data_IF_241582481655
#
_entry.id   IF_241582481655
#
_cell.length_a   1.000
_cell.length_b   1.000
_cell.length_c   1.000
_cell.angle_alpha   90.00
_cell.angle_beta   90.00
_cell.angle_gamma   90.00
#
_symmetry.space_group_name_H-M   'P 1'
#
loop_
_entity.id
_entity.type
_entity.pdbx_description
1 polymer ?
#
# COMPACT_ATOMS: atom_id res chain seq x y z
N UNK A 1 -0.11 8.04 -20.79
CA UNK A 1 -0.09 6.91 -19.90
C UNK A 1 0.69 6.27 -20.39
N UNK A 2 1.89 6.43 -19.75
CA UNK A 2 2.79 5.73 -19.75
C UNK A 2 4.30 6.24 -19.09
N UNK A 3 4.44 6.12 -17.65
CA UNK A 3 5.29 6.69 -16.77
C UNK A 3 4.83 6.54 -15.89
N UNK A 4 5.68 5.01 -15.30
CA UNK A 4 5.14 4.36 -13.65
C UNK A 4 6.90 3.10 -13.97
N UNK A 5 6.94 3.24 -12.67
CA UNK A 5 8.89 2.21 -12.80
C UNK A 5 8.33 1.23 -13.94
N UNK A 6 9.84 0.97 -14.85
CA UNK A 6 9.57 -0.08 -15.60
C UNK A 6 9.47 -1.39 -14.57
N UNK A 7 8.08 -2.15 -15.27
CA UNK A 7 7.52 -3.15 -14.72
C UNK A 7 8.56 -4.38 -14.07
N UNK A 8 9.89 -4.04 -14.91
CA UNK A 8 10.66 -5.21 -14.00
C UNK A 8 11.19 -4.87 -12.92
N UNK A 9 11.36 -3.61 -12.45
CA UNK A 9 11.96 -2.60 -10.96
C UNK A 9 10.82 -3.22 -9.65
N UNK A 10 9.30 -3.06 -10.21
CA UNK A 10 9.05 -3.26 -9.25
C UNK A 10 8.36 -4.79 -8.59
N UNK A 11 8.64 -5.85 -10.09
CA UNK A 11 8.57 -7.29 -10.05
C UNK A 11 10.22 -7.27 -9.34
N UNK A 12 11.27 -6.80 -9.63
CA UNK A 12 12.20 -6.99 -9.05
C UNK A 12 12.56 -6.76 -7.28
N UNK A 13 11.93 -5.94 -7.05
CA UNK A 13 12.17 -5.32 -5.48
C UNK A 13 11.48 -6.42 -5.15
N UNK A 14 9.80 -6.70 -5.32
CA UNK A 14 9.12 -7.56 -4.87
C UNK A 14 9.45 -9.21 -4.74
N UNK A 15 10.09 -9.41 -5.48
CA UNK A 15 10.86 -10.87 -5.92
C UNK A 15 12.02 -10.82 -4.87
N UNK A 16 12.75 -9.82 -4.97
CA UNK A 16 14.12 -10.44 -3.69
C UNK A 16 13.96 -10.17 -2.02
N UNK A 17 12.20 -8.69 -1.84
CA UNK A 17 12.00 -8.43 -0.70
C UNK A 17 11.91 -10.03 0.59
N UNK A 18 11.28 -10.97 -0.56
CA UNK A 18 11.21 -12.18 0.24
C UNK A 18 12.60 -12.78 0.85
N UNK A 19 13.69 -12.49 0.64
CA UNK A 19 15.03 -12.83 1.04
C UNK A 19 15.38 -12.46 2.28
N UNK A 20 14.64 -11.04 2.66
CA UNK A 20 15.26 -10.39 3.52
C UNK A 20 14.38 -10.50 5.05
N UNK A 21 13.34 -11.10 4.73
CA UNK A 21 12.44 -11.35 5.92
C UNK A 21 12.98 -12.42 6.75
N UNK A 22 12.52 -12.79 8.10
CA UNK A 22 13.02 -13.58 8.85
C UNK A 22 12.45 -15.04 9.07
N UNK A 23 13.15 -16.09 9.59
CA UNK A 23 12.58 -17.25 9.19
C UNK A 23 11.16 -17.70 9.44
N UNK A 24 10.68 -16.96 10.75
CA UNK A 24 9.01 -16.90 10.74
C UNK A 24 8.72 -16.63 9.99
N UNK A 25 9.00 -15.66 9.35
CA UNK A 25 7.27 -15.54 7.82
C UNK A 25 8.54 -16.50 6.86
N UNK A 26 8.87 -17.64 6.60
CA UNK A 26 9.42 -18.38 5.17
C UNK A 26 8.61 -18.80 4.11
N UNK A 27 7.21 -18.83 4.97
CA UNK A 27 5.85 -18.72 3.73
C UNK A 27 5.94 -17.73 3.21
N UNK A 28 7.01 -16.62 3.00
CA UNK A 28 6.29 -15.43 1.53
C UNK A 28 7.53 -16.18 0.90
N UNK A 29 8.05 -17.47 0.74
CA UNK A 29 9.20 -17.58 -0.26
C UNK A 29 8.08 -18.49 -1.13
N UNK A 30 7.27 -18.92 -0.88
CA UNK A 30 6.02 -20.07 -1.59
C UNK A 30 5.45 -19.04 -2.36
N UNK A 31 5.35 -17.79 -1.98
CA UNK A 31 4.13 -16.64 -2.91
C UNK A 31 4.96 -15.95 -3.58
N UNK A 32 6.53 -16.18 -3.94
CA UNK A 32 7.08 -15.25 -4.55
C UNK A 32 6.95 -14.96 -6.09
N UNK A 33 6.61 -16.14 -6.57
CA UNK A 33 6.38 -15.99 -7.95
C UNK A 33 4.58 -15.32 -7.77
N UNK A 34 3.56 -15.12 -7.42
CA UNK A 34 2.96 -14.45 -6.77
C UNK A 34 2.68 -13.26 -6.50
N UNK A 35 3.73 -12.64 -5.42
CA UNK A 35 4.47 -11.44 -5.48
C UNK A 35 4.79 -10.56 -6.45
N UNK A 36 5.67 -11.13 -7.65
CA UNK A 36 6.37 -10.81 -8.67
C UNK A 36 5.08 -10.44 -9.46
N UNK A 37 4.30 -11.54 -9.71
CA UNK A 37 3.15 -11.34 -11.11
C UNK A 37 2.64 -10.49 -10.23
N UNK A 38 2.14 -9.86 -9.48
CA UNK A 38 0.66 -8.69 -8.87
C UNK A 38 1.86 -7.72 -8.51
N UNK A 39 2.98 -7.26 -8.96
CA UNK A 39 3.82 -6.48 -8.39
C UNK A 39 3.60 -4.69 -9.36
N UNK A 40 2.56 -5.37 -10.37
CA UNK A 40 2.31 -3.93 -11.13
C UNK A 40 1.29 -3.90 -11.34
N UNK A 41 0.21 -4.38 -10.11
CA UNK A 41 -1.33 -4.71 -10.66
C UNK A 41 -2.16 -3.11 -10.26
N UNK A 42 -1.30 -2.13 -9.37
CA UNK A 42 -1.79 -0.83 -9.01
C UNK A 42 -1.59 0.37 -10.55
N UNK A 43 -0.99 -0.08 -11.51
CA UNK A 43 -0.65 0.12 -12.76
C UNK A 43 -1.69 -0.37 -13.19
N UNK A 44 -2.48 -0.95 -13.15
CA UNK A 44 -3.85 -1.44 -14.51
C UNK A 44 -5.00 -1.45 -13.51
N UNK A 45 -5.01 -0.87 -12.68
CA UNK A 45 -6.37 -0.95 -11.66
C UNK A 45 -6.91 0.55 -11.78
N UNK A 46 -8.12 0.71 -11.04
CA UNK A 46 -8.76 1.95 -11.03
C UNK A 46 -8.20 2.87 -9.93
N UNK A 47 -7.28 2.39 -8.86
CA UNK A 47 -7.04 3.34 -7.69
C UNK A 47 -6.57 4.74 -8.02
N UNK A 48 -6.32 5.87 -7.84
CA UNK A 48 -6.47 6.51 -7.87
C UNK A 48 -4.60 7.24 -8.29
N UNK A 49 -4.18 7.51 -9.66
CA UNK A 49 -3.28 8.58 -9.61
C UNK A 49 -1.96 8.99 -8.79
N UNK A 50 -2.84 9.69 -7.94
CA UNK A 50 -2.03 9.96 -6.60
C UNK A 50 -1.82 9.04 -5.30
N UNK A 51 -2.23 7.82 -5.54
CA UNK A 51 -1.11 6.69 -4.76
C UNK A 51 0.60 6.55 -5.39
N UNK A 52 0.67 7.06 -6.14
CA UNK A 52 1.82 6.52 -6.82
C UNK A 52 3.25 7.75 -6.59
N UNK A 53 2.80 9.33 -6.05
CA UNK A 53 4.05 9.64 -5.54
C UNK A 53 3.88 10.69 -4.69
N UNK A 54 4.73 11.62 -3.92
CA UNK A 54 4.53 12.84 -3.40
C UNK A 54 5.61 13.81 -3.54
N UNK A 55 4.78 14.79 -4.44
CA UNK A 55 5.83 16.22 -4.40
C UNK A 55 6.37 17.02 -3.42
N UNK A 56 6.96 16.25 -2.90
CA UNK A 56 7.86 16.35 -1.51
C UNK A 56 8.18 17.76 -1.12
N UNK A 57 8.91 18.66 -2.87
CA UNK A 57 9.18 19.46 -2.37
C UNK A 57 8.22 20.87 -3.06
N UNK A 58 6.66 20.54 -3.04
CA UNK A 58 5.48 21.24 -3.18
C UNK A 58 5.70 22.18 -1.33
N UNK A 59 5.80 21.17 -0.34
CA UNK A 59 5.94 21.38 1.37
C UNK A 59 6.78 22.24 1.82
N UNK A 60 6.84 23.41 1.97
CA UNK A 60 8.53 24.13 2.45
C UNK A 60 8.42 23.25 4.38
N UNK A 61 7.49 22.87 4.77
CA UNK A 61 7.79 22.36 5.53
C UNK A 61 8.61 21.26 5.93
N UNK A 62 8.86 20.31 4.48
CA UNK A 62 9.79 19.48 4.19
C UNK A 62 11.12 19.88 4.42
N UNK A 63 11.56 21.35 3.90
CA UNK A 63 12.74 21.41 3.20
C UNK A 63 13.18 22.03 4.78
N UNK A 64 12.34 22.74 5.69
CA UNK A 64 12.32 23.09 7.00
C UNK A 64 12.26 21.79 8.08
N UNK A 65 12.54 20.96 8.04
CA UNK A 65 12.38 19.24 8.68
C UNK A 65 11.72 19.44 9.57
N UNK A 66 10.34 20.30 9.57
CA UNK A 66 8.95 20.34 10.63
C UNK A 66 7.80 19.93 9.73
N UNK A 67 7.83 19.37 8.66
CA UNK A 67 6.58 18.92 7.96
C UNK A 67 5.50 17.35 8.93
N UNK A 68 4.52 17.68 8.58
CA UNK A 68 3.39 16.93 9.77
C UNK A 68 3.42 15.47 9.23
N UNK A 69 4.11 14.86 9.26
CA UNK A 69 4.27 13.69 8.72
C UNK A 69 2.76 12.68 8.67
N UNK A 70 1.83 12.96 9.81
CA UNK A 70 0.54 12.18 10.17
C UNK A 70 -0.67 13.11 9.19
N UNK A 71 -1.56 12.08 8.94
CA UNK A 71 -2.30 12.39 7.36
C UNK A 71 -3.08 13.38 7.92
N UNK A 72 -3.85 13.26 9.65
CA UNK A 72 -4.61 13.97 10.16
C UNK A 72 -4.33 15.86 10.27
N UNK A 73 -2.80 16.08 10.43
CA UNK A 73 -2.33 17.18 10.49
C UNK A 73 -1.89 17.86 8.98
N UNK A 74 -1.51 17.20 8.41
CA UNK A 74 -1.32 17.86 7.15
C UNK A 74 -3.15 18.23 6.14
N UNK A 75 -3.57 17.42 6.38
CA UNK A 75 -4.77 17.34 6.42
C UNK A 75 -5.36 19.06 6.82
N UNK A 76 -5.22 19.02 7.88
CA UNK A 76 -5.18 20.68 8.75
C UNK A 76 -4.75 21.73 8.50
N UNK A 77 -2.99 21.33 7.89
CA UNK A 77 -2.83 22.42 6.84
C UNK A 77 -3.12 22.95 6.09
N UNK A 78 -2.69 21.49 4.77
CA UNK A 78 -3.00 22.15 3.27
C UNK A 78 -4.76 21.47 2.84
N UNK A 79 -5.57 20.78 3.60
CA UNK A 79 -6.59 20.25 3.16
C UNK A 79 -6.15 18.82 2.17
N UNK A 80 -7.84 18.04 1.91
CA UNK A 80 -6.99 16.86 1.07
C UNK A 80 -6.81 17.20 -0.55
N UNK A 81 -7.54 17.84 -0.88
CA UNK A 81 -7.30 18.08 -2.07
C UNK A 81 -6.28 18.64 -2.75
N UNK A 82 -5.60 19.14 -1.40
CA UNK A 82 -4.08 19.20 -2.05
C UNK A 82 -3.13 18.86 -1.79
N UNK A 83 -3.45 17.44 -0.63
CA UNK A 83 -2.17 16.43 -1.01
C UNK A 83 -2.62 15.55 -2.01
N UNK A 84 -4.25 14.99 -2.40
CA UNK A 84 -4.04 14.50 -3.22
C UNK A 84 -3.46 14.90 -4.78
N UNK A 85 -3.41 16.27 -4.88
CA UNK A 85 -2.66 17.11 -6.19
C UNK A 85 -1.74 16.46 -6.13
N UNK A 86 -1.05 16.93 -4.94
CA UNK A 86 0.39 16.71 -4.80
C UNK A 86 0.90 15.11 -4.51
N UNK A 87 0.54 14.13 -4.62
CA UNK A 87 0.50 12.50 -4.30
C UNK A 87 0.65 12.29 -2.73
N UNK A 88 -0.21 10.90 -2.48
CA UNK A 88 0.01 10.61 -1.32
C UNK A 88 0.34 9.29 -0.74
N UNK A 89 1.21 8.68 -1.57
CA UNK A 89 2.27 7.29 -1.44
C UNK A 89 2.31 7.21 -0.04
N UNK A 90 3.10 7.88 0.92
CA UNK A 90 3.72 7.99 2.29
C UNK A 90 2.07 7.36 3.44
N UNK A 91 1.17 8.01 3.03
CA UNK A 91 -0.27 7.72 3.93
C UNK A 91 -0.49 6.39 3.07
N UNK A 92 -0.74 6.40 1.42
CA UNK A 92 -1.04 4.96 1.53
C UNK A 92 -0.38 3.51 1.92
N UNK A 93 0.75 3.73 1.55
CA UNK A 93 1.81 2.86 2.54
C UNK A 93 1.38 2.33 3.52
N UNK A 94 1.04 3.46 4.62
CA UNK A 94 0.99 3.32 6.28
C UNK A 94 -0.72 2.85 6.27
N UNK A 95 -1.51 3.42 5.58
CA UNK A 95 -3.00 2.93 5.56
C UNK A 95 -2.70 1.07 5.41
N UNK A 96 -2.08 0.83 4.20
CA UNK A 96 -2.08 -0.80 3.40
C UNK A 96 -1.12 -1.41 4.65
N UNK A 97 -0.23 -1.11 5.05
CA UNK A 97 0.26 -1.97 5.95
C UNK A 97 -0.27 -1.99 7.07
N UNK A 98 -1.61 -1.28 7.57
CA UNK A 98 -2.38 -1.58 8.54
C UNK A 98 -3.39 -2.35 8.03
N UNK A 99 -3.77 -2.58 7.28
CA UNK A 99 -4.87 -3.62 6.26
C UNK A 99 -4.10 -4.54 6.12
N UNK A 100 -2.83 -5.04 6.03
CA UNK A 100 -2.25 -6.19 5.92
C UNK A 100 -2.05 -7.04 7.59
N UNK A 101 -1.63 -5.51 8.19
CA UNK A 101 -1.73 -5.99 9.73
C UNK A 101 -3.40 -7.19 10.11
N UNK A 102 -4.36 -6.61 9.59
CA UNK A 102 -5.32 -6.79 9.54
C UNK A 102 -6.00 -8.13 9.31
N UNK A 103 -5.71 -8.35 7.85
CA UNK A 103 -5.70 -9.23 7.44
C UNK A 103 -4.73 -10.41 7.49
N UNK A 104 -3.69 -10.23 8.10
CA UNK A 104 -3.19 -11.53 8.84
C UNK A 104 -3.64 -11.53 9.90
N UNK A 105 -3.59 -10.84 11.34
CA UNK A 105 -4.42 -10.84 12.10
C UNK A 105 -5.66 -11.83 11.63
N UNK A 106 -6.53 -12.06 11.13
CA UNK A 106 -7.64 -12.29 10.39
C UNK A 106 -7.40 -14.03 10.15
N UNK A 107 -5.95 -14.37 9.62
CA UNK A 107 -5.83 -15.43 9.13
C UNK A 107 -5.99 -15.47 7.67
N UNK A 108 -7.11 -14.23 7.06
CA UNK A 108 -7.47 -14.19 5.63
C UNK A 108 -6.16 -14.09 4.50
N UNK A 109 -5.33 -15.19 4.18
CA UNK A 109 -3.81 -15.51 3.68
C UNK A 109 -4.30 -15.31 2.11
N UNK A 110 -5.93 -15.47 1.70
CA UNK A 110 -6.12 -15.00 0.29
C UNK A 110 -5.88 -13.85 -0.02
N UNK A 111 -6.33 -12.72 0.76
CA UNK A 111 -5.63 -11.19 0.72
C UNK A 111 -4.91 -10.72 0.83
N UNK A 112 -4.34 -11.38 1.89
CA UNK A 112 -2.56 -10.88 1.95
C UNK A 112 -2.00 -11.00 1.59
N UNK A 113 -1.95 -12.07 0.19
CA UNK A 113 -0.98 -11.40 -0.72
C UNK A 113 -0.96 -10.93 -2.14
N UNK A 114 -2.37 -10.38 -2.11
CA UNK A 114 -2.73 -9.26 -2.92
C UNK A 114 -2.14 -7.84 -2.39
N UNK A 115 -2.79 -7.90 -0.97
CA UNK A 115 -1.75 -6.22 0.02
C UNK A 115 -0.70 -6.63 -0.11
N UNK A 116 0.15 -7.42 -0.30
CA UNK A 116 1.56 -7.95 -0.06
C UNK A 116 2.24 -7.17 -1.37
N UNK A 117 1.41 -7.43 -2.43
CA UNK A 117 2.30 -7.03 -4.01
C UNK A 117 1.79 -5.87 -4.05
N UNK A 118 1.11 -5.21 -3.69
CA UNK A 118 0.81 -4.07 -3.82
C UNK A 118 1.11 -2.90 -3.35
N UNK A 119 1.11 -3.42 -1.77
CA UNK A 119 1.87 -2.30 -1.13
C UNK A 119 3.64 -2.62 -1.31
N UNK A 120 4.14 -3.62 -2.14
CA UNK A 120 5.59 -3.61 -2.89
C UNK A 120 5.79 -2.79 -4.16
N UNK A 121 4.14 -2.48 -4.74
CA UNK A 121 4.71 -1.57 -5.73
C UNK A 121 4.41 0.18 -5.33
N UNK A 122 3.52 0.43 -3.83
CA UNK A 122 4.20 1.64 -3.41
C UNK A 122 5.12 1.78 -2.90
N UNK A 123 5.92 1.21 -2.40
CA UNK A 123 7.44 0.96 -1.28
C UNK A 123 8.39 1.30 -2.58
N UNK A 124 8.42 0.51 -3.99
CA UNK A 124 9.09 0.78 -5.38
C UNK A 124 8.70 2.34 -5.58
N UNK A 125 7.40 2.68 -5.52
CA UNK A 125 6.99 4.19 -6.28
C UNK A 125 7.67 4.90 -5.31
N UNK A 126 7.27 5.31 -4.18
CA UNK A 126 8.45 6.14 -3.18
C UNK A 126 9.77 5.75 -3.36
N UNK A 127 10.39 5.31 -3.75
CA UNK A 127 12.09 4.78 -3.52
C UNK A 127 12.09 5.15 -4.95
N UNK A 128 11.38 6.09 -6.15
CA UNK A 128 11.61 6.45 -7.51
C UNK A 128 11.62 7.86 -6.80
N UNK A 129 13.35 9.30 -7.33
CA UNK A 129 13.67 10.01 -6.87
C UNK A 129 12.53 11.14 -7.38
N UNK A 130 12.44 11.21 -8.93
CA UNK A 130 11.39 11.39 -9.63
C UNK A 130 10.01 11.28 -9.37
N UNK A 131 9.41 10.64 -8.90
CA UNK A 131 8.19 10.08 -8.09
C UNK A 131 7.90 10.84 -6.76
N UNK A 132 8.91 11.68 -6.44
CA UNK A 132 9.26 12.62 -4.87
C UNK A 132 9.14 14.02 -5.23
N UNK A 133 8.80 14.66 -6.66
CA UNK A 133 8.96 16.25 -7.05
C UNK A 133 8.10 16.95 -8.32
N UNK A 134 7.92 17.53 -7.70
CA UNK A 134 7.49 18.35 -9.23
C UNK A 134 7.57 18.48 -10.30
N UNK A 135 9.26 18.34 -10.38
CA UNK A 135 10.16 18.16 -12.02
C UNK A 135 9.84 17.04 -12.02
N UNK A 136 8.95 16.10 -11.67
CA UNK A 136 8.71 14.35 -12.26
C UNK A 136 9.62 14.04 -13.44
N UNK A 137 9.23 15.12 -14.55
CA UNK A 137 9.92 14.27 -16.16
C UNK A 137 10.26 15.72 -16.72
N UNK A 138 10.93 16.51 -15.97
CA UNK A 138 11.98 17.51 -16.24
C UNK A 138 11.51 19.00 -16.79
N UNK A 139 9.61 19.18 -16.48
CA UNK A 139 9.41 20.46 -16.96
C UNK A 139 9.39 21.40 -16.47
N UNK A 140 10.52 21.72 -15.48
CA UNK A 140 10.65 22.98 -14.64
C UNK A 140 12.39 22.84 -15.18
N UNK A 141 13.36 22.30 -15.31
CA UNK A 141 14.64 22.34 -15.71
C UNK A 141 14.83 21.53 -17.23
N UNK A 142 14.33 21.66 -18.64
CA UNK A 142 13.72 21.71 -19.52
C UNK A 142 14.69 20.01 -19.78
N UNK A 143 14.54 19.01 -18.81
CA UNK A 143 14.72 17.67 -19.18
C UNK A 143 13.96 16.95 -19.19
N UNK A 144 12.65 17.24 -20.09
CA UNK A 144 11.47 17.05 -20.85
C UNK A 144 12.03 15.36 -21.16
N UNK A 145 10.75 14.22 -20.56
CA UNK A 145 10.73 12.84 -20.78
C UNK A 145 11.67 12.27 -19.85
N UNK A 146 12.68 12.54 -19.10
CA UNK A 146 13.43 11.88 -17.76
C UNK A 146 13.14 11.14 -17.41
N UNK A 147 11.91 11.16 -16.89
CA UNK A 147 10.83 10.17 -16.19
C UNK A 147 11.27 8.59 -16.96
N UNK A 148 10.93 8.82 -17.91
CA UNK A 148 10.90 7.40 -18.78
C UNK A 148 12.23 7.21 -19.49
N UNK A 149 13.25 7.50 -19.52
CA UNK A 149 14.63 7.64 -20.25
C UNK A 149 15.54 7.25 -18.31
N UNK A 150 14.93 7.61 -17.46
CA UNK A 150 15.71 7.40 -16.44
C UNK A 150 14.97 5.50 -15.42
N UNK A 151 13.86 5.77 -15.35
CA UNK A 151 13.18 4.79 -14.38
C UNK A 151 12.86 3.37 -15.59
N UNK A 152 12.82 3.33 -16.96
CA UNK A 152 12.37 2.46 -17.82
C UNK A 152 13.29 2.08 -18.96
N UNK A 153 14.25 3.25 -19.49
CA UNK A 153 15.05 2.63 -20.64
C UNK A 153 16.44 2.59 -19.97
N UNK A 154 16.84 3.34 -19.21
CA UNK A 154 17.82 3.28 -18.02
C UNK A 154 18.08 1.56 -17.68
N UNK A 155 16.98 1.64 -16.24
CA UNK A 155 16.81 1.06 -15.49
C UNK A 155 17.08 -0.40 -15.96
N UNK A 156 15.73 -1.03 -17.11
CA UNK A 156 15.71 -2.15 -17.33
C UNK A 156 17.15 -2.81 -18.31
N UNK A 157 17.46 -1.65 -18.89
CA UNK A 157 18.50 -2.23 -19.76
C UNK A 157 19.77 -2.50 -18.47
N UNK A 158 19.79 -2.53 -17.40
CA UNK A 158 21.10 -2.86 -16.98
C UNK A 158 20.56 -3.30 -15.22
N UNK A 159 19.39 -3.86 -15.46
CA UNK A 159 18.82 -4.79 -14.22
C UNK A 159 19.66 -5.81 -13.70
N UNK A 160 20.66 -6.37 -14.77
CA UNK A 160 21.47 -7.50 -14.43
C UNK A 160 22.48 -7.26 -13.52
N UNK A 161 22.63 -5.15 -13.44
CA UNK A 161 23.84 -5.09 -12.76
C UNK A 161 23.90 -4.88 -11.29
N UNK A 162 22.57 -4.49 -11.06
CA UNK A 162 22.13 -4.13 -10.00
C UNK A 162 22.56 -5.26 -9.00
N UNK A 163 23.35 -4.63 -7.71
CA UNK A 163 23.68 -5.30 -6.43
C UNK A 163 22.76 -5.73 -5.85
N UNK A 164 22.61 -6.44 -5.00
CA UNK A 164 21.56 -7.11 -4.03
C UNK A 164 22.13 -6.35 -2.54
N UNK A 165 21.29 -5.58 -1.78
CA UNK A 165 21.09 -5.41 -0.21
C UNK A 165 21.93 -6.35 0.34
N UNK A 166 22.63 -5.95 1.69
CA UNK A 166 23.02 -6.48 2.61
C UNK A 166 22.02 -6.60 4.12
N UNK A 167 22.00 -7.30 4.89
CA UNK A 167 21.25 -7.00 5.89
C UNK A 167 19.86 -7.63 5.78
N UNK A 168 18.50 -7.28 6.86
CA UNK A 168 17.33 -7.92 6.73
C UNK A 168 16.31 -6.87 7.36
N UNK A 169 14.63 -6.91 6.37
CA UNK A 169 13.51 -6.37 6.90
C UNK A 169 13.81 -5.59 8.83
N UNK A 170 14.03 -4.71 8.72
CA UNK A 170 13.43 -4.30 10.75
C UNK A 170 11.75 -3.86 10.97
N UNK A 171 11.51 -4.21 11.96
CA UNK A 171 10.39 -3.52 12.42
C UNK A 171 10.15 -2.03 12.53
N UNK A 172 9.50 -1.22 12.24
CA UNK A 172 9.16 -0.24 12.46
C UNK A 172 8.10 0.22 13.22
N UNK A 173 8.72 1.10 14.41
CA UNK A 173 8.33 1.85 15.28
C UNK A 173 6.85 2.49 14.53
N UNK A 174 7.01 3.11 13.85
CA UNK A 174 5.96 4.24 12.64
C UNK A 174 6.28 3.80 11.48
N UNK A 175 5.51 3.29 10.73
CA UNK A 175 5.83 3.20 8.94
C UNK A 175 5.51 4.90 8.46
N UNK A 176 4.61 5.57 8.76
CA UNK A 176 4.65 6.94 8.25
C UNK A 176 6.16 7.43 8.56
N UNK A 177 6.70 7.81 9.28
CA UNK A 177 7.85 8.39 10.22
C UNK A 177 9.33 7.79 9.28
N UNK A 178 8.79 6.15 9.23
CA UNK A 178 9.91 5.67 8.38
C UNK A 178 9.63 6.10 7.07
N UNK A 179 9.13 5.67 6.40
CA UNK A 179 8.71 6.68 5.06
C UNK A 179 8.65 8.02 4.33
N UNK A 180 8.85 8.68 5.67
CA UNK A 180 9.16 10.19 5.33
C UNK A 180 10.76 10.30 5.63
N UNK A 181 10.88 9.71 6.54
CA UNK A 181 12.45 9.57 6.15
C UNK A 181 13.53 9.30 5.37
N UNK A 182 13.04 8.03 4.62
CA UNK A 182 13.75 7.83 3.51
C UNK A 182 13.52 9.04 2.05
N UNK A 183 12.24 9.28 2.55
CA UNK A 183 11.72 10.00 1.50
C UNK A 183 12.74 11.18 1.40
N UNK A 184 12.83 11.45 2.57
CA UNK A 184 14.07 12.78 2.61
C UNK A 184 15.75 12.22 2.47
N UNK A 185 15.57 10.74 2.33
CA UNK A 185 16.78 10.63 1.87
C UNK A 185 17.16 10.49 0.64
N UNK A 186 16.07 10.26 0.19
CA UNK A 186 15.87 10.00 -1.70
C UNK A 186 15.78 10.84 -2.73
N UNK A 187 14.84 12.34 -2.11
CA UNK A 187 14.67 12.99 -2.60
C UNK A 187 15.52 14.08 -3.41
N UNK A 188 16.50 14.11 -2.74
CA UNK A 188 18.04 14.89 -3.29
C UNK A 188 18.76 14.15 -4.45
N UNK A 189 18.61 13.03 -4.80
CA UNK A 189 18.96 12.23 -5.91
C UNK A 189 18.19 12.85 -7.17
N UNK A 190 16.92 13.42 -7.44
CA UNK A 190 16.15 14.34 -8.38
C UNK A 190 17.45 15.38 -8.79
N UNK A 191 18.29 15.77 -8.48
CA UNK A 191 19.36 17.09 -8.74
C UNK A 191 20.38 16.22 -9.46
N UNK A 192 20.62 15.11 -8.90
CA UNK A 192 21.74 14.43 -9.55
C UNK A 192 21.16 13.28 -10.91
N UNK A 193 19.95 13.13 -11.32
CA UNK A 193 19.30 12.41 -12.33
C UNK A 193 19.11 13.68 -13.50
N UNK A 194 19.07 14.78 -13.02
CA UNK A 194 19.17 16.22 -13.98
C UNK A 194 20.23 16.14 -15.00
N UNK A 195 21.36 16.63 -13.35
CA UNK A 195 22.12 16.54 -13.89
C UNK A 195 23.18 15.76 -15.16
N UNK A 196 23.03 14.42 -14.70
CA UNK A 196 23.17 13.30 -15.59
C UNK A 196 22.39 13.20 -16.82
N UNK A 197 21.23 13.89 -16.81
CA UNK A 197 20.61 14.26 -18.04
C UNK A 197 21.14 15.16 -18.90
N UNK A 198 21.60 16.18 -18.28
CA UNK A 198 22.46 17.24 -19.11
C UNK A 198 23.47 16.65 -19.85
N UNK A 199 24.45 16.29 -18.84
CA UNK A 199 25.64 15.94 -19.29
C UNK A 199 25.41 14.23 -20.36
N UNK A 200 24.36 14.05 -20.61
CA UNK A 200 24.19 12.69 -21.77
C UNK A 200 23.95 13.15 -22.49
N UNK A 201 22.56 13.95 -22.75
CA UNK A 201 22.08 15.45 -23.86
C UNK A 201 23.50 15.83 -24.01
N UNK A 202 24.47 16.55 -23.58
CA UNK A 202 25.73 17.04 -23.96
C UNK A 202 26.78 16.03 -25.00
N UNK A 203 26.72 14.97 -24.57
CA UNK A 203 27.17 13.74 -25.57
C UNK A 203 26.24 13.12 -26.87
N UNK A 204 25.05 12.76 -26.65
CA UNK A 204 24.30 12.74 -27.61
C UNK A 204 22.28 12.95 -27.27
N UNK A 205 22.23 13.77 -28.09
CA UNK A 205 20.80 14.45 -28.31
C UNK A 205 20.03 13.57 -28.75
N UNK A 206 20.27 12.34 -29.42
CA UNK A 206 20.00 11.88 -30.08
C UNK A 206 18.68 10.05 -29.01
N UNK A 207 19.53 10.59 -28.13
CA UNK A 207 19.26 9.61 -26.49
C UNK A 207 20.09 8.18 -26.79
N UNK A 208 20.86 7.86 -27.54
CA UNK A 208 21.37 6.61 -28.03
C UNK A 208 22.00 6.01 -27.25
N UNK A 209 22.46 4.83 -27.80
CA UNK A 209 23.64 3.95 -26.55
C UNK A 209 24.87 4.92 -26.04
N UNK A 210 25.13 5.69 -26.18
CA UNK A 210 26.08 7.13 -25.52
C UNK A 210 25.57 7.73 -24.33
N UNK A 211 24.17 8.10 -24.91
CA UNK A 211 23.07 9.11 -23.40
C UNK A 211 23.23 7.99 -22.45
N UNK A 212 22.47 6.68 -22.66
CA UNK A 212 22.55 5.56 -21.73
C UNK A 212 23.96 5.19 -21.33
N UNK A 213 24.53 5.01 -21.94
CA UNK A 213 26.16 4.73 -21.02
C UNK A 213 26.40 5.85 -19.95
N UNK A 214 26.40 6.85 -20.38
CA UNK A 214 26.92 8.27 -19.61
C UNK A 214 25.72 8.04 -18.42
N UNK A 215 24.11 8.46 -18.73
CA UNK A 215 23.61 8.01 -17.36
C UNK A 215 23.42 7.04 -16.51
N UNK A 216 24.18 5.95 -16.82
CA UNK A 216 24.38 4.53 -16.12
C UNK A 216 25.67 4.79 -15.37
N UNK A 217 26.68 5.70 -15.93
CA UNK A 217 27.96 5.93 -15.43
C UNK A 217 27.91 6.63 -14.17
N UNK A 218 27.13 7.98 -14.42
CA UNK A 218 26.70 8.93 -13.55
C UNK A 218 25.69 8.27 -12.32
N UNK A 219 25.04 7.54 -12.89
CA UNK A 219 23.48 6.90 -11.83
C UNK A 219 23.68 5.68 -11.06
N UNK A 220 25.08 4.70 -11.67
CA UNK A 220 24.37 3.49 -11.20
C UNK A 220 24.47 3.12 -9.25
N UNK A 221 24.97 4.23 -8.71
CA UNK A 221 25.33 4.19 -7.28
C UNK A 221 23.89 4.45 -6.13
N UNK A 222 22.89 5.56 -6.88
CA UNK A 222 22.06 5.82 -6.53
C UNK A 222 20.82 5.40 -6.95
N UNK A 223 21.05 4.67 -8.20
CA UNK A 223 19.97 3.50 -8.64
C UNK A 223 20.04 2.41 -8.08
N UNK A 224 21.10 2.04 -7.70
CA UNK A 224 21.57 0.40 -6.56
C UNK A 224 21.28 0.96 -5.23
N UNK A 225 21.60 2.45 -4.82
CA UNK A 225 21.08 2.60 -3.36
C UNK A 225 19.25 2.47 -3.17
N UNK A 226 19.00 3.56 -4.04
CA UNK A 226 16.98 3.48 -4.18
C UNK A 226 16.74 2.05 -4.26
N UNK A 227 17.05 0.83 -5.46
CA UNK A 227 15.94 0.04 -5.43
C UNK A 227 16.69 -1.31 -3.90
N UNK A 228 17.91 -0.95 -3.64
CA UNK A 228 18.56 -1.73 -2.13
C UNK A 228 17.60 -1.38 -1.43
N UNK A 229 17.34 0.16 -1.50
CA UNK A 229 17.08 0.61 0.27
C UNK A 229 15.25 0.10 -0.46
N UNK A 230 14.27 0.25 -1.09
CA UNK A 230 13.55 -0.27 -1.78
C UNK A 230 13.27 -1.59 -1.21
N UNK A 231 14.11 -2.80 -1.61
CA UNK A 231 13.72 -4.44 -1.16
C UNK A 231 13.66 -4.32 0.42
N UNK A 232 14.89 -3.82 1.05
CA UNK A 232 14.88 -3.57 2.57
C UNK A 232 13.90 -3.48 3.50
N UNK A 233 12.93 -2.42 2.51
CA UNK A 233 11.86 -1.75 3.13
C UNK A 233 11.06 -1.95 2.80
N UNK A 234 10.41 -2.67 1.56
CA UNK A 234 9.72 -3.66 1.64
C UNK A 234 9.37 -4.72 2.99
N UNK A 235 10.67 -5.24 2.90
CA UNK A 235 10.90 -6.14 3.62
C UNK A 235 10.33 -6.23 5.35
N UNK A 236 10.70 -4.90 5.30
CA UNK A 236 10.44 -4.01 6.68
C UNK A 236 8.76 -3.95 7.13
N UNK A 237 8.07 -3.31 6.11
CA UNK A 237 6.88 -3.39 6.06
C UNK A 237 5.95 -4.47 6.20
N UNK A 238 6.41 -5.71 5.54
CA UNK A 238 5.45 -6.92 5.40
C UNK A 238 6.05 -7.13 7.47
N UNK A 239 7.51 -7.49 7.44
CA UNK A 239 7.86 -7.97 9.06
C UNK A 239 6.76 -7.08 9.88
N UNK A 240 6.83 -5.36 9.98
CA UNK A 240 6.01 -4.61 10.92
C UNK A 240 4.22 -5.11 11.08
N UNK A 241 3.86 -5.57 10.11
CA UNK A 241 2.68 -5.90 9.61
C UNK A 241 2.31 -7.00 10.35
N UNK A 242 3.28 -7.97 10.05
CA UNK A 242 3.20 -9.53 10.99
C UNK A 242 3.61 -9.41 12.24
N UNK A 243 4.65 -8.57 12.67
CA UNK A 243 4.57 -8.85 14.06
C UNK A 243 3.68 -7.75 14.77
N UNK A 244 2.97 -7.28 14.26
CA UNK A 244 1.41 -6.38 14.89
C UNK A 244 0.30 -7.14 14.71
N UNK A 245 0.03 -8.00 13.66
CA UNK A 245 -0.50 -9.13 13.59
C UNK A 245 -0.47 -10.57 14.61
N UNK A 246 0.72 -10.19 15.60
CA UNK A 246 1.06 -11.39 16.04
C UNK A 246 1.81 -12.30 15.94
N UNK A 247 2.01 -12.34 14.56
CA UNK A 247 3.22 -13.39 13.85
C UNK A 247 2.89 -14.26 13.35
N UNK A 248 0.94 -14.47 13.06
CA UNK A 248 0.36 -15.65 12.79
C UNK A 248 0.93 -16.32 11.71
N UNK A 249 1.17 -17.66 11.89
CA UNK A 249 1.81 -19.14 10.43
C UNK A 249 0.57 -19.26 9.61
N UNK A 250 0.36 -19.38 8.35
CA UNK A 250 -0.52 -19.41 7.68
C UNK A 250 -0.59 -21.00 7.38
N UNK A 251 0.78 -21.86 8.01
CA UNK A 251 0.60 -23.48 7.78
C UNK A 251 0.40 -23.82 9.05
N UNK A 252 0.61 -23.01 10.15
CA UNK A 252 -0.21 -23.62 10.97
C UNK A 252 -1.92 -22.96 11.06
N UNK A 253 -2.69 -24.70 10.38
CA UNK A 253 -3.92 -25.04 10.67
C UNK A 253 -4.38 -24.49 12.45
N UNK A 254 -4.41 -23.26 12.78
CA UNK A 254 -5.17 -23.12 13.57
C UNK A 254 -6.76 -23.93 13.16
N UNK A 255 -6.58 -24.67 14.44
CA UNK A 255 -8.14 -24.90 14.69
C UNK A 255 -8.91 -23.90 14.65
N UNK A 256 -9.19 -23.19 13.91
CA UNK A 256 -10.08 -22.09 14.17
C UNK A 256 -11.44 -22.84 13.72
N UNK A 257 -12.38 -22.58 14.55
CA UNK A 257 -13.82 -23.39 13.66
C UNK A 257 -13.99 -23.06 12.07
N UNK A 258 -13.52 -24.02 11.47
CA UNK A 258 -14.13 -23.98 10.59
C UNK A 258 -15.64 -23.68 10.29
N UNK A 259 -15.95 -22.72 9.41
CA UNK A 259 -16.53 -21.89 9.24
C UNK A 259 -18.06 -22.57 8.87
N UNK A 260 -18.61 -23.41 10.33
CA UNK A 260 -19.77 -24.05 10.17
C UNK A 260 -20.50 -23.09 10.81
N UNK A 261 -21.44 -22.21 9.60
CA UNK A 261 -22.03 -21.29 9.65
C UNK A 261 -23.52 -22.32 9.95
N UNK A 262 -23.70 -23.36 11.32
CA UNK A 262 -25.06 -23.64 12.00
C UNK A 262 -26.22 -22.68 11.87
N UNK A 263 -27.47 -23.02 11.22
CA UNK A 263 -28.31 -22.17 11.52
C UNK A 263 -29.08 -22.59 12.58
N UNK A 264 -28.25 -22.65 13.75
CA UNK A 264 -28.55 -23.44 14.68
C UNK A 264 -28.21 -22.18 16.26
N UNK A 265 -27.55 -21.10 15.62
CA UNK A 265 -27.11 -20.20 16.54
C UNK A 265 -26.93 -18.42 16.16
N UNK A 266 -27.33 -17.34 17.15
CA UNK A 266 -27.16 -16.17 16.57
C UNK A 266 -25.39 -16.08 16.06
N UNK A 267 -25.06 -15.45 14.74
CA UNK A 267 -23.44 -14.89 14.80
C UNK A 267 -23.52 -13.61 13.75
N UNK A 268 -22.60 -13.10 14.00
CA UNK A 268 -22.76 -12.31 13.12
C UNK A 268 -21.06 -12.56 12.13
N UNK A 269 -21.34 -12.37 10.81
CA UNK A 269 -20.28 -13.11 10.29
C UNK A 269 -19.03 -11.52 9.98
N UNK A 270 -17.85 -11.96 9.66
CA UNK A 270 -16.83 -10.78 9.27
C UNK A 270 -17.48 -10.55 7.43
N UNK A 271 -17.15 -9.14 7.54
CA UNK A 271 -17.42 -8.42 6.34
C UNK A 271 -16.73 -8.58 5.38
N UNK A 272 -16.77 -8.96 4.21
CA UNK A 272 -16.11 -9.05 2.55
C UNK A 272 -16.19 -8.08 1.61
N UNK A 273 -15.46 -7.80 0.80
CA UNK A 273 -14.06 -7.84 1.32
C UNK A 273 -13.64 -7.11 2.64
N UNK A 274 -12.79 -6.66 3.36
CA UNK A 274 -12.46 -5.84 4.33
C UNK A 274 -10.65 -6.06 4.41
N UNK A 275 -10.37 -4.60 3.93
CA UNK A 275 -10.78 -3.08 3.80
C UNK A 275 -11.67 -3.49 2.75
N UNK A 276 -12.88 -2.58 2.36
CA UNK A 276 -13.66 -2.86 1.13
C UNK A 276 -13.95 -0.91 0.41
N UNK A 277 -14.05 -1.20 -0.83
CA UNK A 277 -14.22 0.20 -1.57
C UNK A 277 -15.35 -0.07 -2.19
N UNK A 278 -16.54 0.46 -2.64
CA UNK A 278 -17.46 0.79 -1.23
C UNK A 278 -18.36 0.01 -1.31
N UNK A 279 -18.47 -1.04 -1.26
CA UNK A 279 -19.09 -2.15 -1.34
C UNK A 279 -18.31 -3.26 -0.43
N UNK A 280 -19.44 -3.45 0.59
CA UNK A 280 -19.01 -5.51 1.27
C UNK A 280 -19.89 -5.85 1.54
N UNK A 281 -20.06 -7.40 1.48
CA UNK A 281 -21.10 -7.85 2.16
C UNK A 281 -20.83 -8.59 3.56
N UNK A 282 -21.94 -8.53 4.46
CA UNK A 282 -21.64 -9.13 6.02
C UNK A 282 -22.86 -10.22 6.18
N UNK A 283 -22.17 -11.46 6.21
CA UNK A 283 -22.76 -12.59 6.48
C UNK A 283 -23.50 -12.88 7.93
N UNK A 284 -24.48 -13.53 8.05
CA UNK A 284 -24.93 -13.34 9.53
C UNK A 284 -26.03 -14.71 9.67
N UNK A 285 -25.84 -15.44 10.80
CA UNK A 285 -26.84 -16.50 11.22
C UNK A 285 -27.76 -16.33 11.99
N UNK A 286 -28.99 -16.75 12.18
CA UNK A 286 -30.58 -16.97 12.88
C UNK A 286 -30.59 -18.20 13.32
N UNK A 287 -30.81 -18.68 14.66
CA UNK A 287 -31.26 -19.98 15.36
C UNK A 287 -32.99 -20.45 14.74
N UNK A 288 -33.58 -19.15 14.91
CA UNK A 288 -35.05 -18.91 14.93
C UNK A 288 -35.77 -17.61 14.29
N UNK A 289 -36.71 -17.63 13.97
CA UNK A 289 -37.15 -16.39 13.33
C UNK A 289 -37.33 -15.34 14.46
N UNK A 290 -36.54 -13.84 14.39
CA UNK A 290 -36.32 -13.13 15.22
C UNK A 290 -36.19 -11.53 14.83
N UNK A 291 -37.27 -10.54 15.49
CA UNK A 291 -36.50 -9.17 14.99
C UNK A 291 -35.16 -8.53 14.97
N UNK A 292 -34.59 -8.63 14.24
CA UNK A 292 -33.20 -7.90 14.76
C UNK A 292 -32.79 -6.60 14.09
N UNK A 293 -31.65 -5.80 14.60
CA UNK A 293 -31.45 -4.89 13.39
C UNK A 293 -30.15 -4.75 13.02
N UNK A 294 -29.19 -4.58 12.06
CA UNK A 294 -28.10 -4.27 11.53
C UNK A 294 -27.70 -2.76 11.55
N UNK A 295 -26.63 -2.49 12.23
CA UNK A 295 -26.36 -0.81 11.95
C UNK A 295 -24.71 -0.64 12.24
N UNK A 296 -24.76 0.44 11.16
CA UNK A 296 -22.88 0.90 11.04
C UNK A 296 -23.22 1.44 11.75
N UNK A 297 -21.77 1.95 12.55
CA UNK A 297 -21.25 3.40 13.80
C UNK A 297 -20.02 4.14 13.20
N UNK A 298 -19.42 4.86 13.19
CA UNK A 298 -18.64 5.42 12.85
C UNK A 298 -17.90 4.93 14.52
N UNK A 299 -16.29 5.97 14.59
CA UNK A 299 -15.23 5.65 15.57
C UNK A 299 -16.06 6.55 17.16
N UNK A 300 -16.75 7.53 16.61
CA UNK A 300 -17.33 8.16 18.01
C UNK A 300 -18.82 7.41 18.60
N UNK A 301 -19.05 6.11 17.87
CA UNK A 301 -20.22 5.59 18.08
C UNK A 301 -21.43 6.13 17.64
N UNK A 302 -21.08 7.08 16.71
CA UNK A 302 -22.39 7.67 16.00
C UNK A 302 -23.09 7.07 14.92
N UNK A 303 -24.24 5.91 15.03
CA UNK A 303 -24.73 5.20 13.79
C UNK A 303 -24.68 6.33 12.62
N UNK A 304 -24.71 5.80 11.53
CA UNK A 304 -23.58 6.29 10.25
C UNK A 304 -24.47 5.69 9.26
N UNK A 305 -25.62 4.40 9.69
CA UNK A 305 -26.28 3.72 8.36
C UNK A 305 -26.91 2.38 9.01
N UNK A 306 -28.19 1.66 8.88
CA UNK A 306 -28.87 0.94 9.06
C UNK A 306 -29.13 -0.27 7.86
N UNK A 307 -28.35 -1.44 8.27
CA UNK A 307 -28.47 -2.33 6.47
C UNK A 307 -29.87 -3.38 6.77
N UNK A 308 -30.04 -3.02 8.01
CA UNK A 308 -31.41 -4.17 7.79
C UNK A 308 -31.96 -4.08 9.65
N UNK A 309 -33.34 -3.33 9.49
CA UNK A 309 -34.24 -3.05 10.63
C UNK A 309 -35.55 -3.83 10.39
N UNK A 310 -35.90 -4.99 11.09
CA UNK A 310 -37.26 -6.38 10.42
C UNK A 310 -36.88 -7.55 10.96
N UNK A 311 -37.97 -8.32 10.90
CA UNK A 311 -38.29 -9.81 10.96
C UNK A 311 -37.36 -10.15 10.07
N UNK A 312 -36.67 -11.22 10.63
CA UNK A 312 -36.23 -12.47 9.39
C UNK A 312 -36.17 -13.77 9.89
N UNK A 313 -36.36 -14.87 8.87
CA UNK A 313 -36.30 -16.11 9.49
C UNK A 313 -35.24 -16.80 10.14
N UNK A 314 -35.61 -17.97 10.26
CA UNK A 314 -34.04 -18.37 10.65
C UNK A 314 -33.22 -19.34 9.82
N UNK A 315 -31.75 -19.36 9.66
CA UNK A 315 -31.19 -19.66 8.73
C UNK A 315 -29.96 -18.30 8.66
N UNK A 316 -29.17 -18.66 7.54
CA UNK A 316 -27.36 -17.70 6.67
C UNK A 316 -28.35 -17.00 5.66
N UNK A 317 -27.98 -15.39 6.55
CA UNK A 317 -28.69 -14.57 5.40
C UNK A 317 -27.38 -13.59 4.96
N UNK A 318 -27.63 -13.37 4.55
CA UNK A 318 -26.38 -11.33 4.45
C UNK A 318 -27.07 -10.38 4.03
N UNK A 319 -26.30 -9.43 4.19
CA UNK A 319 -26.62 -7.86 4.23
C UNK A 319 -25.75 -6.96 3.54
N UNK A 320 -25.88 -6.20 2.56
CA UNK A 320 -24.51 -5.32 1.56
C UNK A 320 -24.67 -4.30 2.32
N UNK A 321 -23.45 -3.28 2.32
CA UNK A 321 -23.10 -1.97 3.09
C UNK A 321 -22.64 -1.08 1.57
N UNK A 322 -23.34 -0.70 1.27
CA UNK A 322 -22.73 0.67 0.15
C UNK A 322 -22.19 1.83 0.99
N UNK A 323 -21.17 1.97 1.25
CA UNK A 323 -20.76 3.06 1.87
C UNK A 323 -20.20 4.42 0.99
N UNK A 324 -20.41 4.56 0.14
CA UNK A 324 -20.41 5.40 -0.76
C UNK A 324 -20.21 7.20 -0.31
N UNK A 325 -21.45 7.10 0.86
CA UNK A 325 -21.76 8.18 1.37
C UNK A 325 -21.08 8.68 2.45
N UNK A 326 -20.11 7.65 3.24
CA UNK A 326 -19.46 8.04 4.50
C UNK A 326 -17.84 8.10 3.92
N UNK A 327 -17.01 8.74 4.72
CA UNK A 327 -15.49 8.79 4.30
C UNK A 327 -14.67 7.72 4.75
N UNK A 328 -13.55 7.69 4.34
CA UNK A 328 -12.85 6.31 4.51
C UNK A 328 -12.65 6.04 5.67
N UNK A 329 -12.54 5.06 6.06
CA UNK A 329 -12.36 4.83 7.75
C UNK A 329 -12.57 3.68 8.50
N UNK A 330 -12.48 4.07 9.59
CA UNK A 330 -13.02 2.59 10.51
C UNK A 330 -14.17 2.40 11.20
N UNK A 331 -15.33 1.79 10.57
CA UNK A 331 -16.30 1.55 11.06
C UNK A 331 -16.75 0.23 11.87
N UNK A 332 -17.46 0.52 12.72
CA UNK A 332 -18.14 -0.78 13.60
C UNK A 332 -19.64 -0.97 12.93
N UNK A 333 -19.84 -2.63 12.88
CA UNK A 333 -21.17 -2.85 12.20
C UNK A 333 -21.75 -4.03 13.34
N UNK A 334 -22.87 -3.76 13.93
CA UNK A 334 -23.37 -4.82 14.99
C UNK A 334 -24.96 -5.05 14.59
N UNK A 335 -25.16 -6.54 15.00
CA UNK A 335 -25.91 -7.52 14.70
C UNK A 335 -26.99 -7.30 16.48
N UNK A 336 -28.30 -6.67 16.65
CA UNK A 336 -28.96 -6.66 17.50
C UNK A 336 -29.84 -7.33 17.24
N UNK A 337 -30.27 -8.96 17.88
CA UNK A 337 -31.63 -9.68 18.05
C UNK A 337 -32.10 -9.95 19.72
N UNK A 338 -32.93 -9.54 19.98
CA UNK A 338 -33.84 -9.56 21.44
C UNK A 338 -32.48 -8.67 22.31
N UNK A 339 -31.88 -10.31 23.06
CA UNK A 339 -30.48 -9.94 23.92
C UNK A 339 -29.42 -10.16 23.57
N UNK A 340 -29.52 -10.69 22.12
CA UNK A 340 -28.18 -11.10 21.20
C UNK A 340 -27.57 -9.65 20.55
N UNK A 341 -26.44 -9.44 21.52
CA UNK A 341 -25.39 -7.98 20.21
C UNK A 341 -24.18 -8.14 20.29
N UNK A 342 -23.77 -8.46 18.86
CA UNK A 342 -22.72 -8.91 18.49
C UNK A 342 -21.78 -7.77 17.89
N UNK A 343 -20.67 -7.45 18.10
CA UNK A 343 -20.30 -5.97 16.92
C UNK A 343 -18.89 -6.27 16.33
N UNK A 344 -18.20 -5.97 15.29
CA UNK A 344 -17.27 -6.11 14.51
C UNK A 344 -16.77 -4.87 14.01
N UNK A 345 -15.76 -4.75 13.43
CA UNK A 345 -14.93 -4.03 12.66
C UNK A 345 -14.88 -3.89 11.41
N UNK A 346 -14.75 -3.02 10.62
CA UNK A 346 -14.87 -2.85 9.11
C UNK A 346 -14.05 -1.58 9.27
N UNK A 347 -12.99 -1.48 7.79
CA UNK A 347 -12.09 -0.45 7.03
C UNK A 347 -12.89 -0.15 5.46
N UNK A 348 -13.26 1.08 5.47
CA UNK A 348 -13.60 1.93 4.21
C UNK A 348 -12.54 2.68 3.68
N UNK A 349 -11.85 1.81 2.26
CA UNK A 349 -11.04 2.84 1.40
C UNK A 349 -11.62 3.29 0.46
N UNK A 350 -11.41 4.88 0.38
CA UNK A 350 -12.18 5.15 -0.96
C UNK A 350 -10.66 6.12 -1.43
#
# INVERSE_FOLDING_TARGET
METRWGWQAHRYINNHAVDYLPDGMSFFLDHREFLDDHATDPDGDSNPGFYHYIDIDFYPEFEAGNFPNQLDSAIALYGISTLEYNGTVPWIIDQWTDSLTVLMSNSDWANVWQIAAELGHYIADSHQPLHLTLNFNGQLTDNWGIHSRYESSMVNANIDELTLPTGSGVYWDSVIDSTFRYIGNLYPFVELIMVADDLGVGQDSDYGSTYYNVMWTELDSITIISINSAIIDLASVWLTAWENAGRPNPNVISVDEENYYGAERYELGRNYPNPFNPITTIDYSLPEQTQLKISVYDLSGKEVDVLFDGFQEAGIHEVFWNASNVSSGIYFYRLQAGDFVQTRKMVLLK
#
